data_IF_006317215633
#
_entry.id   IF_006317215633
#
_cell.length_a   1.000
_cell.length_b   1.000
_cell.length_c   1.000
_cell.angle_alpha   90.00
_cell.angle_beta   90.00
_cell.angle_gamma   90.00
#
_symmetry.space_group_name_H-M   'P 1'
#
loop_
_entity.id
_entity.type
_entity.pdbx_description
1 polymer ?
#
# COMPACT_ATOMS: atom_id res chain seq x y z
N UNK A 1 14.54 6.78 -44.97
CA UNK A 1 12.99 6.86 -44.19
C UNK A 1 13.22 5.93 -42.86
N UNK A 2 13.77 6.70 -41.60
CA UNK A 2 13.38 6.01 -40.30
C UNK A 2 12.27 6.06 -40.05
N UNK A 3 11.48 5.18 -40.26
CA UNK A 3 10.16 5.14 -39.89
C UNK A 3 10.11 5.28 -38.01
N UNK A 4 9.92 6.49 -37.78
CA UNK A 4 9.90 6.41 -36.07
C UNK A 4 8.96 5.63 -35.42
N UNK A 5 9.48 4.39 -34.89
CA UNK A 5 8.94 4.02 -34.18
C UNK A 5 7.94 4.47 -32.93
N UNK A 6 6.24 4.50 -33.36
CA UNK A 6 5.20 4.88 -32.68
C UNK A 6 5.82 4.33 -30.98
N UNK A 7 5.84 5.08 -30.26
CA UNK A 7 5.96 4.44 -29.03
C UNK A 7 4.78 3.62 -28.56
N UNK A 8 5.41 2.28 -28.16
CA UNK A 8 4.56 1.38 -27.62
C UNK A 8 4.48 1.29 -25.87
N UNK A 9 4.57 1.72 -25.73
CA UNK A 9 4.61 2.02 -23.81
C UNK A 9 3.34 2.07 -23.29
N UNK A 10 2.47 1.69 -23.11
CA UNK A 10 0.86 1.37 -22.72
C UNK A 10 1.09 1.82 -20.91
N UNK A 11 -0.04 2.24 -20.58
CA UNK A 11 -0.52 2.23 -19.27
C UNK A 11 -1.41 2.18 -18.87
N UNK A 12 -2.05 0.96 -18.07
CA UNK A 12 -3.92 1.01 -17.66
C UNK A 12 -3.88 0.95 -16.25
N UNK A 13 -4.79 1.73 -15.23
CA UNK A 13 -4.99 1.21 -14.17
C UNK A 13 -5.83 0.40 -14.11
N UNK A 14 -5.51 -0.94 -12.87
CA UNK A 14 -5.80 -2.42 -12.24
C UNK A 14 -6.81 -1.96 -11.55
N UNK A 15 -6.55 -1.21 -10.52
CA UNK A 15 -7.14 -1.40 -8.98
C UNK A 15 -6.07 -0.08 -8.24
N UNK A 16 -6.54 0.01 -7.25
CA UNK A 16 -5.81 0.55 -5.81
C UNK A 16 -3.98 0.81 -6.43
N UNK A 17 -3.29 -0.23 -6.13
CA UNK A 17 -1.49 0.01 -6.40
C UNK A 17 -1.29 -0.82 -7.85
N UNK A 18 -3.01 -1.42 -8.44
CA UNK A 18 -2.07 -2.25 -9.43
C UNK A 18 -2.54 -1.33 -10.57
N UNK A 19 -1.10 -1.55 -11.56
CA UNK A 19 -0.95 -0.59 -12.62
C UNK A 19 -0.69 -1.97 -13.69
N UNK A 20 -1.07 -1.77 -14.56
CA UNK A 20 -0.26 -2.80 -16.36
C UNK A 20 0.11 -2.02 -16.47
N UNK A 21 1.73 -2.20 -17.01
CA UNK A 21 2.86 -1.30 -18.04
C UNK A 21 2.93 -2.56 -18.91
N UNK A 22 2.72 -1.92 -20.15
CA UNK A 22 2.81 -3.33 -21.48
C UNK A 22 3.91 -2.02 -22.38
N UNK A 23 5.30 -2.68 -22.79
CA UNK A 23 6.54 -2.09 -23.38
C UNK A 23 6.58 -3.55 -24.39
N UNK A 24 6.71 -3.41 -25.58
CA UNK A 24 7.09 -4.60 -26.76
C UNK A 24 6.37 -5.71 -26.02
N UNK A 25 7.89 -6.20 -25.54
CA UNK A 25 7.05 -8.37 -24.90
C UNK A 25 6.81 -7.97 -23.46
N UNK A 26 6.92 -7.16 -23.07
CA UNK A 26 6.68 -7.20 -21.72
C UNK A 26 5.65 -6.38 -20.80
N UNK A 27 4.88 -7.50 -20.19
CA UNK A 27 3.60 -6.54 -19.54
C UNK A 27 3.81 -6.99 -18.02
N UNK A 28 3.84 -5.99 -17.51
CA UNK A 28 4.16 -5.47 -15.79
C UNK A 28 3.49 -5.67 -15.19
N UNK A 29 3.16 -6.43 -13.96
CA UNK A 29 1.13 -5.72 -13.40
C UNK A 29 1.59 -5.71 -12.02
N UNK A 30 1.63 -4.50 -11.09
CA UNK A 30 1.82 -4.38 -9.93
C UNK A 30 1.05 -4.81 -8.97
N UNK A 31 1.35 -5.05 -7.56
CA UNK A 31 0.90 -5.07 -6.30
C UNK A 31 -0.96 -5.73 -6.66
N UNK A 32 -0.88 -6.89 -6.77
CA UNK A 32 -2.65 -7.74 -7.21
C UNK A 32 -3.46 -8.01 -6.46
N UNK A 33 -3.63 -6.91 -5.93
CA UNK A 33 -5.27 -6.73 -5.34
C UNK A 33 -6.46 -6.14 -5.68
N UNK A 34 -7.06 -7.30 -5.85
CA UNK A 34 -8.32 -6.85 -7.07
C UNK A 34 -10.01 -7.46 -6.14
N UNK A 35 -10.06 -7.77 -5.19
CA UNK A 35 -11.28 -8.38 -4.63
C UNK A 35 -11.00 -8.33 -2.43
N UNK A 36 -11.52 -8.48 -2.19
CA UNK A 36 -11.95 -8.86 -0.55
C UNK A 36 -11.19 -7.44 0.21
N UNK A 37 -11.55 -7.28 1.37
CA UNK A 37 -10.78 -6.34 2.47
C UNK A 37 -9.42 -6.87 2.51
N UNK A 38 -8.67 -5.73 3.53
CA UNK A 38 -7.36 -5.47 3.89
C UNK A 38 -7.59 -5.31 5.08
N UNK A 39 -6.14 -6.02 5.98
CA UNK A 39 -5.78 -5.08 7.39
C UNK A 39 -7.21 -5.78 8.15
N UNK A 40 -7.49 -6.86 8.38
CA UNK A 40 -8.65 -7.59 8.82
C UNK A 40 -10.03 -6.36 9.12
N UNK A 41 -10.29 -6.53 7.57
CA UNK A 41 -11.50 -5.84 7.24
C UNK A 41 -11.83 -4.36 7.61
N UNK A 42 -10.24 -4.10 7.92
CA UNK A 42 -10.11 -2.27 8.30
C UNK A 42 -9.78 -1.47 6.62
N UNK A 43 -9.62 -1.96 6.05
CA UNK A 43 -9.81 -1.22 4.39
C UNK A 43 -10.59 -2.39 3.31
N UNK A 44 -11.24 -1.56 2.64
CA UNK A 44 -11.69 -2.05 1.31
C UNK A 44 -11.87 -1.37 0.12
N UNK A 45 -11.50 -1.88 -1.16
CA UNK A 45 -11.46 -1.51 -2.41
C UNK A 45 -12.88 -0.61 -2.91
N UNK A 46 -12.85 0.61 -3.35
CA UNK A 46 -13.75 1.15 -4.25
C UNK A 46 -14.75 0.69 -4.88
N UNK A 47 -13.61 -0.17 -5.76
CA UNK A 47 -13.90 -0.82 -7.09
C UNK A 47 -13.24 -2.08 -6.61
N UNK A 48 -13.96 -3.43 -6.91
CA UNK A 48 -13.72 -4.84 -7.40
C UNK A 48 -13.88 -4.87 -8.61
N UNK A 49 -12.46 -5.85 -9.33
CA UNK A 49 -12.75 -6.68 -10.65
C UNK A 49 -12.99 -7.72 -10.09
N UNK A 50 -13.90 -8.17 -11.39
CA UNK A 50 -14.60 -9.73 -11.35
C UNK A 50 -13.68 -10.62 -11.64
N UNK A 51 -14.25 -11.84 -11.51
CA UNK A 51 -13.48 -12.94 -12.32
C UNK A 51 -12.85 -12.78 -13.77
N UNK A 52 -13.89 -12.16 -14.39
CA UNK A 52 -13.53 -12.53 -15.84
C UNK A 52 -12.37 -11.22 -16.12
N UNK A 53 -12.58 -10.14 -15.76
CA UNK A 53 -11.89 -8.94 -15.69
C UNK A 53 -9.97 -9.17 -15.26
N UNK A 54 -10.18 -10.05 -14.01
CA UNK A 54 -9.22 -10.45 -13.62
C UNK A 54 -8.27 -11.40 -14.39
N UNK A 55 -9.53 -12.14 -15.32
CA UNK A 55 -9.03 -13.53 -16.31
C UNK A 55 -8.47 -12.58 -17.55
N UNK A 56 -9.26 -11.55 -17.65
CA UNK A 56 -8.29 -10.70 -18.71
C UNK A 56 -7.30 -9.93 -18.90
N UNK A 57 -7.19 -9.16 -17.78
CA UNK A 57 -5.97 -8.84 -17.73
C UNK A 57 -4.63 -10.28 -17.71
N UNK A 58 -4.87 -11.00 -16.73
CA UNK A 58 -3.59 -11.71 -16.45
C UNK A 58 -3.17 -12.52 -17.87
N UNK A 59 -4.21 -12.27 -18.72
CA UNK A 59 -4.13 -13.24 -19.87
C UNK A 59 -2.94 -12.64 -21.28
N UNK A 60 -2.57 -11.33 -20.25
CA UNK A 60 -1.54 -10.34 -20.86
C UNK A 60 -0.27 -10.21 -20.04
N UNK A 61 -0.27 -10.50 -19.19
CA UNK A 61 0.61 -10.49 -18.05
C UNK A 61 2.34 -11.21 -18.33
N UNK A 62 2.99 -10.90 -18.49
CA UNK A 62 4.21 -11.49 -18.25
C UNK A 62 5.17 -11.51 -16.75
N UNK A 63 4.78 -10.57 -16.09
CA UNK A 63 5.43 -9.95 -15.14
C UNK A 63 4.04 -9.60 -13.74
N UNK A 64 4.49 -10.36 -12.83
CA UNK A 64 4.11 -9.39 -11.29
C UNK A 64 5.21 -8.91 -10.17
N UNK A 65 5.54 -7.68 -10.47
CA UNK A 65 6.25 -7.11 -9.25
C UNK A 65 5.01 -7.12 -7.75
N UNK A 66 5.66 -6.85 -6.92
CA UNK A 66 5.10 -7.25 -5.43
C UNK A 66 6.00 -6.09 -4.86
N UNK A 67 5.36 -4.84 -4.08
CA UNK A 67 6.18 -3.83 -3.74
C UNK A 67 6.94 -4.44 -1.88
N UNK A 68 5.68 -5.19 -1.55
CA UNK A 68 5.83 -5.14 -0.13
C UNK A 68 5.30 -6.44 0.30
N UNK A 69 5.32 -6.67 2.03
CA UNK A 69 4.22 -7.22 2.49
C UNK A 69 2.82 -7.41 2.93
N UNK A 70 2.57 -6.00 3.00
CA UNK A 70 1.04 -5.53 3.21
C UNK A 70 0.08 -6.37 2.53
N UNK A 71 -1.14 -6.48 3.33
CA UNK A 71 -1.93 -7.30 2.44
C UNK A 71 -2.77 -6.73 1.55
N UNK A 72 -3.06 -5.27 0.78
CA UNK A 72 -3.61 -4.27 -0.06
C UNK A 72 -2.40 -4.63 -1.32
N UNK A 73 -1.21 -4.93 -1.34
CA UNK A 73 -0.11 -4.60 -1.99
C UNK A 73 0.08 -6.21 -2.36
N UNK A 74 0.20 -7.54 -1.86
CA UNK A 74 0.47 -8.78 -1.33
C UNK A 74 -0.50 -9.73 -1.08
N UNK A 75 -2.07 -9.29 -2.05
CA UNK A 75 -2.79 -10.14 -1.39
C UNK A 75 -3.13 -11.67 -1.66
N UNK A 76 -2.94 -12.10 -0.20
CA UNK A 76 -2.67 -13.51 -0.39
C UNK A 76 -4.19 -14.43 -0.72
N UNK A 77 -4.98 -13.99 -0.53
CA UNK A 77 -6.16 -14.44 -1.54
C UNK A 77 -6.41 -14.30 -3.57
N UNK A 78 -5.87 -13.23 -3.36
CA UNK A 78 -5.32 -13.36 -5.05
C UNK A 78 -4.16 -14.70 -5.64
N UNK A 79 -3.32 -14.53 -4.71
CA UNK A 79 -2.25 -15.49 -5.38
C UNK A 79 -2.50 -16.95 -5.23
N UNK A 80 -3.53 -17.72 -3.64
CA UNK A 80 -3.97 -18.80 -3.73
C UNK A 80 -5.45 -19.21 -4.47
N UNK A 81 -6.20 -17.95 -5.30
CA UNK A 81 -7.37 -18.45 -5.89
C UNK A 81 -6.84 -18.61 -7.41
N UNK A 82 -5.84 -17.72 -8.46
CA UNK A 82 -5.43 -17.38 -9.26
C UNK A 82 -3.85 -18.21 -9.33
N UNK A 83 -3.12 -19.29 -8.56
CA UNK A 83 -2.26 -19.85 -8.57
C UNK A 83 -1.76 -20.88 -10.04
N UNK A 84 -2.57 -21.66 -10.48
CA UNK A 84 -2.35 -22.61 -11.44
C UNK A 84 -2.81 -21.58 -12.85
N UNK A 85 -3.24 -20.46 -12.58
CA UNK A 85 -3.45 -19.62 -13.86
C UNK A 85 -2.20 -19.15 -14.15
N UNK A 86 -1.79 -18.63 -13.07
CA UNK A 86 -0.18 -17.94 -12.80
C UNK A 86 0.58 -18.84 -13.53
N UNK A 87 0.66 -20.21 -12.60
CA UNK A 87 1.58 -21.19 -13.63
C UNK A 87 1.53 -21.79 -14.87
N UNK A 88 0.21 -21.73 -15.47
CA UNK A 88 -0.31 -21.86 -17.04
C UNK A 88 0.11 -20.63 -17.82
N UNK A 89 0.28 -19.85 -17.26
CA UNK A 89 0.23 -18.81 -18.22
C UNK A 89 2.40 -18.34 -17.91
N UNK A 90 3.29 -19.24 -17.00
CA UNK A 90 4.55 -18.91 -17.20
C UNK A 90 4.91 -17.02 -16.64
N UNK A 91 4.02 -16.62 -15.69
CA UNK A 91 4.11 -15.57 -15.20
C UNK A 91 4.89 -15.61 -13.91
N UNK A 92 5.95 -14.40 -14.28
CA UNK A 92 7.18 -14.33 -13.22
C UNK A 92 6.72 -13.11 -12.16
N UNK A 93 7.29 -13.72 -10.87
CA UNK A 93 6.81 -12.80 -9.67
C UNK A 93 8.27 -12.38 -9.36
N UNK A 94 8.02 -11.29 -9.09
CA UNK A 94 9.53 -10.35 -8.80
C UNK A 94 9.02 -10.02 -7.43
N UNK A 95 9.69 -10.10 -6.40
CA UNK A 95 10.08 -9.71 -5.44
C UNK A 95 11.28 -9.22 -4.35
N UNK A 96 10.98 -8.45 -3.77
CA UNK A 96 12.65 -7.92 -3.13
C UNK A 96 13.31 -9.17 -2.59
N UNK A 97 14.85 -8.80 -2.51
CA UNK A 97 15.54 -9.64 -1.80
C UNK A 97 15.81 -9.29 -0.20
N UNK A 98 14.57 -10.20 0.82
CA UNK A 98 14.53 -9.65 2.45
C UNK A 98 15.35 -11.13 3.01
N UNK A 99 15.35 -10.54 4.22
CA UNK A 99 16.20 -11.83 4.97
C UNK A 99 15.14 -12.26 5.36
N UNK A 100 14.12 -12.15 5.73
CA UNK A 100 12.66 -12.59 6.24
C UNK A 100 12.54 -13.15 4.52
N UNK A 101 11.99 -14.68 4.65
CA UNK A 101 11.83 -15.38 3.50
C UNK A 101 10.34 -16.03 3.21
N UNK A 102 9.70 -15.16 4.13
CA UNK A 102 7.99 -15.37 4.10
C UNK A 102 6.64 -15.43 3.13
N UNK A 103 7.41 -14.07 2.82
CA UNK A 103 6.73 -13.89 1.20
C UNK A 103 7.07 -15.06 0.13
N UNK A 104 8.40 -15.32 -0.13
CA UNK A 104 8.89 -15.93 -1.39
C UNK A 104 8.62 -17.38 -0.97
N UNK A 105 8.62 -17.56 0.16
CA UNK A 105 8.23 -19.04 0.90
C UNK A 105 6.92 -19.28 0.29
N UNK A 106 6.04 -18.33 0.76
CA UNK A 106 4.65 -18.85 0.10
C UNK A 106 4.65 -18.81 -1.22
N UNK A 107 5.22 -18.18 -1.79
CA UNK A 107 4.50 -18.11 -3.34
C UNK A 107 5.54 -19.18 -3.72
N UNK A 108 6.62 -19.88 -3.68
CA UNK A 108 6.95 -21.08 -4.02
C UNK A 108 6.16 -22.05 -3.17
N UNK A 109 5.67 -22.14 -2.32
CA UNK A 109 4.66 -23.19 -2.41
C UNK A 109 3.51 -23.37 -2.80
N UNK A 110 2.86 -22.53 -3.15
CA UNK A 110 1.85 -22.01 -4.72
C UNK A 110 2.98 -22.81 -6.32
N UNK A 111 4.02 -23.27 -6.15
CA UNK A 111 4.68 -23.62 -7.46
C UNK A 111 5.14 -22.46 -7.92
N UNK A 112 4.31 -21.08 -8.23
CA UNK A 112 5.03 -19.72 -8.59
C UNK A 112 5.95 -19.34 -8.85
N UNK A 113 7.04 -18.96 -9.58
CA UNK A 113 7.75 -18.52 -10.43
C UNK A 113 8.39 -17.38 -9.75
N UNK A 114 9.22 -17.57 -8.78
CA UNK A 114 9.38 -16.17 -8.21
C UNK A 114 10.97 -15.62 -8.26
N UNK A 115 11.27 -14.34 -8.69
CA UNK A 115 12.38 -14.26 -9.15
C UNK A 115 12.37 -13.17 -7.95
N UNK A 116 14.30 -13.55 -7.29
CA UNK A 116 14.43 -12.74 -5.81
C UNK A 116 15.44 -11.78 -6.37
N UNK A 117 15.15 -10.70 -6.40
CA UNK A 117 15.49 -9.23 -6.33
C UNK A 117 16.28 -8.26 -5.82
N UNK A 118 17.62 -8.69 -6.20
CA UNK A 118 18.65 -7.95 -5.14
C UNK A 118 18.07 -6.63 -5.17
N UNK A 119 18.76 -5.99 -3.93
CA UNK A 119 18.77 -4.34 -4.26
C UNK A 119 19.77 -3.93 -4.62
N UNK A 120 19.34 -2.70 -5.37
CA UNK A 120 19.77 -2.03 -6.61
C UNK A 120 20.50 -2.71 -8.06
N UNK A 121 20.05 -4.11 -8.19
CA UNK A 121 20.87 -4.79 -9.45
C UNK A 121 19.76 -5.06 -10.26
N UNK A 122 20.09 -4.80 -12.13
CA UNK A 122 19.22 -4.24 -13.09
C UNK A 122 19.02 -6.05 -12.93
N UNK A 123 17.69 -6.38 -13.71
CA UNK A 123 17.40 -7.74 -13.99
C UNK A 123 16.59 -7.53 -14.76
N UNK A 124 17.09 -8.14 -16.28
CA UNK A 124 16.45 -8.18 -17.95
C UNK A 124 15.19 -8.98 -17.54
N UNK A 125 14.16 -8.05 -18.06
CA UNK A 125 12.72 -9.04 -18.11
C UNK A 125 12.91 -9.27 -19.98
N UNK A 126 13.25 -8.53 -20.86
CA UNK A 126 13.48 -8.77 -22.34
C UNK A 126 14.78 -8.09 -23.13
N UNK A 127 14.68 -8.43 -23.50
CA UNK A 127 16.09 -7.47 -24.56
C UNK A 127 15.11 -5.67 -24.09
N UNK A 128 16.62 -4.99 -24.11
CA UNK A 128 16.37 -3.77 -23.72
C UNK A 128 15.23 -2.94 -22.89
N UNK A 129 14.53 -4.65 -22.53
CA UNK A 129 13.72 -3.77 -20.65
C UNK A 129 14.28 -4.17 -19.75
N UNK A 130 14.67 -3.12 -18.76
CA UNK A 130 15.22 -3.92 -17.60
C UNK A 130 14.42 -3.24 -16.29
N UNK A 131 14.38 -3.93 -15.62
CA UNK A 131 13.91 -3.47 -14.03
C UNK A 131 14.55 -3.42 -12.54
N UNK A 132 15.15 -2.51 -11.73
CA UNK A 132 16.07 -2.43 -10.54
C UNK A 132 14.72 -2.01 -9.23
N UNK A 133 15.29 -3.10 -8.36
CA UNK A 133 14.49 -2.87 -7.06
C UNK A 133 15.45 -2.14 -6.12
N UNK A 134 14.95 -0.95 -5.61
CA UNK A 134 15.37 -0.28 -4.50
C UNK A 134 14.26 -0.62 -2.87
N UNK A 135 15.23 -1.48 -1.89
CA UNK A 135 14.54 -1.30 -0.97
C UNK A 135 14.67 0.04 0.14
N UNK A 136 13.57 0.09 0.59
CA UNK A 136 13.08 1.20 1.31
C UNK A 136 12.45 0.83 2.88
N UNK A 137 13.24 1.31 3.68
CA UNK A 137 13.05 1.08 5.28
C UNK A 137 13.38 -0.38 5.64
N UNK A 138 12.42 -0.74 6.31
CA UNK A 138 12.61 -2.07 6.82
C UNK A 138 11.97 -3.11 5.77
N UNK A 139 10.73 -2.78 5.01
CA UNK A 139 9.57 -4.01 3.94
C UNK A 139 9.19 -3.65 2.83
N UNK A 140 9.28 -1.77 2.85
CA UNK A 140 8.86 -1.32 1.37
C UNK A 140 9.74 -1.43 0.17
N UNK A 141 9.18 -1.33 -0.81
CA UNK A 141 10.07 -1.41 -1.89
C UNK A 141 9.08 -0.48 -3.05
N UNK A 142 10.74 0.33 -3.73
CA UNK A 142 10.10 0.90 -5.54
C UNK A 142 11.29 0.46 -6.48
N UNK A 143 10.45 0.69 -7.50
CA UNK A 143 11.46 -0.02 -9.01
C UNK A 143 11.71 0.80 -9.85
N UNK A 144 12.65 1.30 -10.45
CA UNK A 144 13.03 1.93 -11.78
C UNK A 144 12.72 1.12 -13.00
N UNK A 145 11.42 1.01 -13.99
CA UNK A 145 11.52 0.41 -15.11
C UNK A 145 12.18 1.01 -16.65
N UNK A 146 13.02 0.55 -16.91
CA UNK A 146 13.72 1.05 -18.42
C UNK A 146 13.47 0.45 -19.26
N UNK A 147 12.17 1.23 -19.97
CA UNK A 147 11.93 0.56 -21.56
C UNK A 147 12.94 1.26 -22.69
N UNK A 148 12.34 1.00 -23.96
CA UNK A 148 13.37 1.56 -25.01
C UNK A 148 13.14 3.29 -25.14
N UNK A 149 11.93 3.33 -24.79
CA UNK A 149 11.48 4.87 -24.70
C UNK A 149 11.19 5.37 -23.07
N UNK A 150 10.80 5.33 -22.26
CA UNK A 150 10.39 5.55 -21.43
C UNK A 150 11.48 4.75 -19.98
N UNK A 151 11.20 5.44 -18.54
CA UNK A 151 11.63 5.60 -17.62
C UNK A 151 10.12 5.63 -16.89
N UNK A 152 9.86 4.51 -16.00
CA UNK A 152 8.62 3.96 -15.24
C UNK A 152 9.34 4.29 -13.56
N UNK A 153 8.75 5.06 -12.61
CA UNK A 153 9.42 4.46 -11.31
C UNK A 153 7.91 4.57 -10.62
N UNK A 154 8.06 3.30 -9.95
CA UNK A 154 6.78 2.90 -8.98
C UNK A 154 7.37 3.39 -7.86
N UNK A 155 6.98 3.96 -6.75
CA UNK A 155 7.35 4.77 -5.47
C UNK A 155 5.98 4.11 -4.75
N UNK A 156 5.26 3.49 -5.44
CA UNK A 156 4.19 3.12 -4.50
C UNK A 156 3.77 4.24 -3.28
N UNK A 157 3.48 4.02 -2.09
CA UNK A 157 3.29 4.57 -0.68
C UNK A 157 4.47 4.23 0.03
N UNK A 158 5.47 4.04 -0.40
CA UNK A 158 6.73 4.36 -0.20
C UNK A 158 7.06 5.50 0.58
N UNK A 159 7.80 6.04 1.93
CA UNK A 159 8.07 7.29 2.13
C UNK A 159 9.88 7.24 1.65
N UNK A 160 9.92 8.43 0.66
CA UNK A 160 11.36 8.46 -0.01
C UNK A 160 12.03 9.01 1.06
N UNK A 161 13.47 9.26 1.72
CA UNK A 161 13.97 10.27 1.89
C UNK A 161 14.73 10.35 0.92
N UNK A 162 15.48 11.87 1.15
CA UNK A 162 16.07 12.28 0.14
C UNK A 162 17.39 11.56 -0.45
N UNK A 163 17.91 10.65 0.26
CA UNK A 163 19.03 9.69 -0.02
C UNK A 163 18.06 8.60 -0.86
N UNK A 164 17.37 8.45 -0.69
CA UNK A 164 16.62 7.33 -1.28
C UNK A 164 16.06 7.72 -2.89
N UNK A 165 15.88 9.04 -3.13
CA UNK A 165 15.18 9.49 -3.75
C UNK A 165 16.37 9.72 -5.32
N UNK A 166 17.44 10.56 -4.42
CA UNK A 166 18.81 10.68 -5.24
C UNK A 166 19.29 9.28 -5.54
N UNK A 167 19.97 8.47 -4.69
CA UNK A 167 20.42 7.04 -5.23
C UNK A 167 19.49 6.57 -6.68
N UNK A 168 17.64 6.35 -6.60
CA UNK A 168 17.12 5.92 -7.83
C UNK A 168 17.32 7.19 -8.76
N UNK A 169 17.71 8.37 -8.30
CA UNK A 169 17.81 9.06 -9.70
C UNK A 169 19.03 9.62 -10.33
N UNK A 170 20.18 8.60 -9.54
CA UNK A 170 21.36 8.48 -10.41
C UNK A 170 21.40 7.25 -11.08
N UNK A 171 20.60 6.92 -11.60
CA UNK A 171 20.63 5.34 -12.33
C UNK A 171 19.58 6.08 -13.44
N UNK A 172 18.67 6.94 -13.72
CA UNK A 172 18.19 7.88 -14.81
C UNK A 172 19.26 8.44 -15.61
N UNK A 173 18.74 8.10 -17.11
CA UNK A 173 19.70 8.79 -17.65
C UNK A 173 18.33 9.89 -18.48
N UNK A 174 19.32 11.20 -18.73
CA UNK A 174 18.52 12.25 -18.96
C UNK A 174 18.11 12.55 -20.62
N UNK A 175 17.95 11.04 -20.92
CA UNK A 175 17.98 11.10 -22.66
C UNK A 175 16.18 10.21 -22.91
N UNK A 176 15.52 10.18 -21.58
CA UNK A 176 14.15 9.76 -22.31
C UNK A 176 12.98 10.19 -21.14
N UNK A 177 12.09 10.47 -21.00
CA UNK A 177 10.75 10.36 -20.30
C UNK A 177 10.98 10.19 -19.14
N UNK A 178 10.28 10.48 -17.51
CA UNK A 178 10.32 9.64 -16.36
C UNK A 178 8.62 10.17 -16.37
N UNK A 179 8.16 8.20 -16.28
CA UNK A 179 6.94 8.85 -15.26
C UNK A 179 6.95 8.16 -14.40
N UNK A 180 6.62 8.73 -13.36
CA UNK A 180 6.54 8.60 -11.85
C UNK A 180 4.97 8.48 -11.47
N UNK A 181 5.03 7.20 -10.68
CA UNK A 181 3.83 6.45 -10.14
C UNK A 181 3.83 6.96 -8.12
N UNK A 182 3.11 7.42 -7.75
CA UNK A 182 2.91 7.71 -6.19
C UNK A 182 1.43 7.70 -5.84
N UNK A 183 1.86 7.34 -4.54
CA UNK A 183 0.04 7.66 -3.85
C UNK A 183 0.27 8.86 -3.23
N UNK A 184 -1.62 9.10 -3.19
CA UNK A 184 -1.93 10.66 -3.51
C UNK A 184 -2.57 10.89 -2.35
N UNK A 185 -2.91 9.66 -0.92
CA UNK A 185 -3.80 9.77 0.25
C UNK A 185 -3.10 9.13 1.41
N UNK A 186 -3.49 9.22 2.16
CA UNK A 186 -3.12 9.21 3.98
C UNK A 186 -3.71 7.23 3.85
N UNK A 187 -2.62 6.44 4.37
CA UNK A 187 -2.83 5.33 5.56
C UNK A 187 -2.65 5.45 6.50
N UNK A 188 -3.28 6.01 7.52
CA UNK A 188 -2.81 5.71 8.81
C UNK A 188 -3.71 5.84 9.99
N UNK A 189 -2.97 5.82 10.84
CA UNK A 189 -3.97 5.50 12.48
C UNK A 189 -4.08 6.65 13.49
N UNK A 190 -3.95 7.58 12.96
CA UNK A 190 -4.02 8.85 14.32
C UNK A 190 -5.82 9.72 13.93
N UNK A 191 -6.84 9.61 14.99
CA UNK A 191 -8.01 9.67 14.47
C UNK A 191 -7.99 11.17 14.66
N UNK A 192 -7.19 12.04 15.26
CA UNK A 192 -7.73 13.70 15.38
C UNK A 192 -7.81 14.04 14.32
N UNK A 193 -8.83 15.30 14.23
CA UNK A 193 -9.09 15.87 12.77
C UNK A 193 -8.19 16.81 12.28
N UNK A 194 -7.31 17.22 13.37
CA UNK A 194 -6.05 17.90 12.88
C UNK A 194 -5.09 16.89 12.44
N UNK A 195 -4.46 16.07 12.57
CA UNK A 195 -3.56 15.19 12.28
C UNK A 195 -4.39 14.52 10.74
N UNK A 196 -5.55 14.35 10.50
CA UNK A 196 -5.92 13.99 9.48
C UNK A 196 -5.47 14.55 8.14
N UNK A 197 -6.34 16.33 8.69
CA UNK A 197 -5.69 17.09 7.57
C UNK A 197 -4.09 17.42 7.08
N UNK A 198 -3.19 17.59 8.06
CA UNK A 198 -1.78 17.82 7.95
C UNK A 198 -1.45 16.65 7.01
N UNK A 199 -1.74 14.90 7.60
CA UNK A 199 -1.63 13.71 6.65
C UNK A 199 -2.27 14.09 5.38
N UNK A 200 -3.21 14.21 4.94
CA UNK A 200 -3.67 15.11 3.71
C UNK A 200 -3.23 15.64 2.59
N UNK A 201 -2.71 17.18 3.99
CA UNK A 201 -1.44 17.98 2.83
C UNK A 201 -0.38 17.69 2.91
N UNK A 202 0.30 16.83 3.36
CA UNK A 202 1.61 15.90 3.41
C UNK A 202 1.98 15.06 2.48
N UNK A 203 0.78 14.16 1.64
CA UNK A 203 1.06 13.43 0.68
C UNK A 203 0.72 14.25 -0.72
N UNK A 204 -0.11 15.48 -0.43
CA UNK A 204 0.25 16.07 -2.04
C UNK A 204 1.15 16.91 -1.95
N UNK A 205 2.16 17.44 -1.13
CA UNK A 205 3.25 18.16 -0.74
C UNK A 205 4.44 17.07 -1.49
N UNK A 206 4.00 15.68 -0.95
CA UNK A 206 4.83 14.50 -1.40
C UNK A 206 4.95 14.48 -2.81
N UNK A 207 3.97 14.40 -3.50
CA UNK A 207 3.24 14.66 -5.20
C UNK A 207 4.59 15.32 -6.09
N UNK A 208 4.34 16.79 -5.68
CA UNK A 208 5.38 17.84 -5.88
C UNK A 208 6.54 17.64 -5.93
N UNK A 209 7.03 17.09 -4.41
CA UNK A 209 8.38 17.18 -4.25
C UNK A 209 9.38 15.89 -4.83
N UNK A 210 8.34 14.74 -5.49
CA UNK A 210 9.24 13.47 -5.58
C UNK A 210 8.87 14.03 -7.38
N UNK A 211 7.84 14.38 -7.82
CA UNK A 211 7.77 15.27 -8.82
C UNK A 211 9.08 15.75 -9.42
N UNK A 212 9.21 17.00 -9.03
CA UNK A 212 10.50 17.76 -8.82
C UNK A 212 11.50 16.78 -8.55
N UNK A 213 12.14 15.80 -8.22
CA UNK A 213 13.21 15.50 -7.24
C UNK A 213 13.68 14.68 -8.71
N UNK A 214 12.38 13.81 -9.26
CA UNK A 214 13.06 12.94 -10.44
C UNK A 214 12.94 13.98 -11.91
N UNK A 215 12.22 14.76 -11.86
CA UNK A 215 11.85 15.57 -12.95
C UNK A 215 11.21 14.84 -14.40
N UNK A 216 10.06 14.32 -12.84
CA UNK A 216 9.03 13.69 -13.68
C UNK A 216 8.29 14.24 -15.67
N UNK A 217 8.45 13.69 -16.48
CA UNK A 217 7.77 14.17 -17.69
C UNK A 217 6.03 14.18 -17.01
N UNK A 218 5.75 12.96 -16.64
CA UNK A 218 3.96 12.84 -16.03
C UNK A 218 4.09 12.33 -15.09
N UNK A 219 3.51 12.58 -13.63
CA UNK A 219 3.09 12.50 -12.78
C UNK A 219 1.64 11.46 -12.53
N UNK A 220 1.54 10.22 -12.46
CA UNK A 220 0.16 8.85 -12.20
C UNK A 220 -0.20 8.86 -10.73
N UNK A 221 -0.82 9.70 -9.94
CA UNK A 221 -1.66 9.37 -8.88
C UNK A 221 -1.84 8.04 -8.54
N UNK A 222 -1.67 7.17 -7.75
CA UNK A 222 -2.16 6.19 -8.12
C UNK A 222 -2.37 5.79 -6.33
N UNK A 223 -2.15 4.35 -5.89
CA UNK A 223 -2.44 3.02 -4.62
C UNK A 223 -2.90 4.35 -3.49
N UNK A 224 -4.71 4.58 -3.86
CA UNK A 224 -4.91 5.59 -2.74
C UNK A 224 -6.69 5.44 -3.10
N UNK A 225 -6.82 4.31 -3.75
CA UNK A 225 -8.44 3.93 -4.05
C UNK A 225 -8.46 3.12 -3.54
N UNK A 226 -8.60 3.48 -1.88
CA UNK A 226 -9.83 2.79 -0.58
C UNK A 226 -10.16 3.57 0.05
N UNK A 227 -11.13 3.14 0.95
CA UNK A 227 -11.74 3.83 2.13
C UNK A 227 -11.19 2.46 3.02
N UNK A 228 -11.50 3.12 4.41
CA UNK A 228 -11.84 3.02 5.63
C UNK A 228 -13.02 2.05 6.20
N UNK A 229 -13.05 0.66 5.91
CA UNK A 229 -14.43 -0.18 5.57
C UNK A 229 -15.02 -0.53 7.35
N UNK A 230 -14.22 -0.23 8.39
CA UNK A 230 -14.61 -0.69 9.31
C UNK A 230 -15.58 0.59 10.40
N UNK A 231 -16.40 0.00 10.87
CA UNK A 231 -17.23 0.58 12.26
C UNK A 231 -16.30 1.54 12.67
N UNK A 232 -15.14 1.12 13.43
CA UNK A 232 -14.32 1.53 13.87
C UNK A 232 -13.29 2.84 13.57
N UNK A 233 -13.43 2.62 12.36
CA UNK A 233 -11.89 3.70 11.37
C UNK A 233 -12.92 4.37 10.49
N UNK A 234 -14.08 4.36 10.29
CA UNK A 234 -14.63 4.92 8.96
C UNK A 234 -14.79 6.14 9.18
N UNK A 235 -14.44 7.08 10.63
CA UNK A 235 -13.99 8.03 10.81
C UNK A 235 -12.70 8.56 9.65
N UNK A 236 -12.10 7.88 9.69
CA UNK A 236 -10.59 8.44 9.08
C UNK A 236 -11.07 8.85 7.70
N UNK A 237 -12.09 8.39 7.04
CA UNK A 237 -12.54 9.20 5.65
C UNK A 237 -12.99 10.67 5.35
N UNK A 238 -12.77 10.90 6.58
CA UNK A 238 -13.01 12.50 6.90
C UNK A 238 -12.50 13.52 5.67
N UNK A 239 -11.13 13.13 5.60
CA UNK A 239 -10.51 14.29 5.44
C UNK A 239 -9.05 13.41 4.22
N UNK A 240 -9.76 12.54 3.67
CA UNK A 240 -8.82 11.66 2.37
C UNK A 240 -8.62 12.39 1.27
N UNK A 241 -7.56 12.68 0.15
CA UNK A 241 -7.29 13.53 -0.91
C UNK A 241 -8.54 12.29 -2.06
N UNK A 242 -9.59 13.07 -2.51
CA UNK A 242 -10.13 12.65 -3.50
C UNK A 242 -9.28 13.13 -4.98
N UNK A 243 -9.53 12.26 -6.07
CA UNK A 243 -9.05 12.65 -7.47
C UNK A 243 -9.13 14.35 -7.95
N UNK A 244 -10.18 14.70 -7.47
CA UNK A 244 -10.80 16.08 -8.00
C UNK A 244 -9.55 16.97 -6.90
N UNK A 245 -9.57 16.86 -5.74
CA UNK A 245 -8.82 17.36 -4.59
C UNK A 245 -7.38 17.55 -5.12
N UNK A 246 -6.45 16.06 -5.37
CA UNK A 246 -5.37 16.17 -5.79
C UNK A 246 -5.09 17.20 -7.68
N UNK A 247 -5.98 16.64 -8.27
CA UNK A 247 -6.25 17.45 -9.62
C UNK A 247 -6.19 19.18 -9.57
N UNK A 248 -6.73 19.59 -8.59
CA UNK A 248 -7.07 21.11 -8.61
C UNK A 248 -5.17 21.68 -7.95
N UNK A 249 -4.88 20.56 -6.96
CA UNK A 249 -3.84 21.03 -6.02
C UNK A 249 -2.48 21.10 -7.09
N UNK A 250 -2.59 19.56 -8.59
CA UNK A 250 -1.42 19.81 -9.40
C UNK A 250 -1.59 20.67 -10.71
N UNK A 251 -2.71 21.13 -10.67
CA UNK A 251 -2.63 21.87 -11.73
C UNK A 251 -2.16 23.24 -10.73
N UNK A 252 -2.34 23.99 -9.73
CA UNK A 252 -2.18 25.20 -9.41
C UNK A 252 -0.39 24.40 -9.44
N UNK A 253 0.05 23.75 -8.79
CA UNK A 253 1.90 23.55 -9.21
C UNK A 253 2.22 23.34 -10.37
N UNK A 254 1.64 23.75 -11.41
CA UNK A 254 1.78 23.16 -12.59
C UNK A 254 2.59 22.09 -13.04
N UNK A 255 1.80 21.27 -12.69
CA UNK A 255 2.70 19.57 -13.04
C UNK A 255 1.54 18.93 -14.05
N UNK A 256 2.20 18.27 -14.65
CA UNK A 256 1.74 17.30 -15.48
C UNK A 256 1.43 16.15 -14.74
N UNK A 257 0.15 15.93 -14.75
CA UNK A 257 -0.13 14.48 -14.46
C UNK A 257 -1.42 14.03 -15.32
N UNK A 258 -1.72 12.48 -14.99
CA UNK A 258 -3.15 11.82 -15.76
C UNK A 258 -3.56 11.04 -14.22
N UNK A 259 -4.68 11.23 -14.08
CA UNK A 259 -5.44 10.09 -13.44
C UNK A 259 -5.90 9.17 -14.71
N UNK A 260 -6.21 7.90 -13.85
CA UNK A 260 -5.94 6.63 -14.41
C UNK A 260 -7.35 6.00 -13.86
N UNK A 261 -8.91 5.21 -14.47
CA UNK A 261 -9.81 4.11 -13.79
C UNK A 261 -9.85 2.84 -14.57
N UNK A 262 -10.12 1.80 -13.39
CA UNK A 262 -10.28 0.49 -14.23
C UNK A 262 -10.65 0.24 -15.47
N UNK A 263 -11.90 1.16 -15.42
CA UNK A 263 -12.63 1.00 -16.83
C UNK A 263 -11.81 2.16 -18.22
N UNK A 264 -10.94 2.66 -18.55
CA UNK A 264 -10.10 3.18 -19.16
C UNK A 264 -9.56 2.07 -20.02
N UNK A 265 -9.04 2.01 -21.44
CA UNK A 265 -8.18 1.21 -22.20
C UNK A 265 -6.96 1.72 -22.07
N UNK A 266 -6.00 1.02 -22.20
CA UNK A 266 -4.63 0.96 -22.28
C UNK A 266 -4.17 2.55 -22.90
N UNK A 267 -3.89 3.29 -21.89
CA UNK A 267 -3.18 4.88 -22.21
C UNK A 267 -2.08 4.73 -22.87
N UNK A 268 -1.59 5.51 -24.38
CA UNK A 268 -0.86 5.35 -25.26
C UNK A 268 0.22 6.49 -23.79
N UNK A 269 1.64 6.03 -23.20
CA UNK A 269 2.51 7.16 -22.95
C UNK A 269 2.94 8.72 -23.46
N UNK A 270 3.08 8.23 -24.79
CA UNK A 270 3.60 9.24 -25.59
C UNK A 270 2.71 10.16 -25.96
N UNK A 271 0.95 9.86 -26.33
CA UNK A 271 0.17 10.92 -26.05
C UNK A 271 -0.11 11.57 -24.63
N UNK A 272 0.33 10.67 -23.59
CA UNK A 272 -0.47 11.92 -22.57
C UNK A 272 0.79 12.97 -22.28
N UNK A 273 1.88 12.40 -22.70
CA UNK A 273 3.19 13.50 -23.03
C UNK A 273 3.11 14.52 -23.60
N UNK A 274 2.24 14.61 -25.24
CA UNK A 274 2.41 15.21 -26.00
C UNK A 274 1.57 16.17 -25.71
N UNK A 275 -0.10 15.55 -25.92
CA UNK A 275 -0.89 16.04 -25.59
C UNK A 275 -2.46 16.49 -24.77
N UNK A 276 -2.35 17.90 -24.23
CA UNK A 276 -2.26 18.44 -23.05
C UNK A 276 -4.17 17.85 -22.88
N UNK A 277 -4.54 18.40 -24.65
CA UNK A 277 -6.30 17.80 -25.02
C UNK A 277 -6.41 16.19 -24.16
N UNK A 278 -6.07 15.38 -25.08
CA UNK A 278 -5.99 13.95 -24.44
C UNK A 278 -5.57 13.66 -23.18
N UNK A 279 -4.87 14.27 -22.12
CA UNK A 279 -4.02 14.14 -20.92
C UNK A 279 -5.75 14.72 -20.01
N UNK A 280 -6.33 15.78 -20.37
CA UNK A 280 -7.47 16.98 -19.35
C UNK A 280 -9.08 15.64 -19.74
N UNK A 281 -8.97 15.40 -21.08
CA UNK A 281 -10.34 14.42 -21.14
C UNK A 281 -10.16 13.11 -20.55
N UNK A 282 -8.41 12.73 -20.50
CA UNK A 282 -8.58 11.50 -19.59
C UNK A 282 -8.56 11.65 -18.24
N UNK A 283 -8.13 12.65 -17.45
CA UNK A 283 -8.33 13.31 -16.25
C UNK A 283 -9.71 13.36 -15.85
N UNK A 284 -10.60 14.35 -16.94
CA UNK A 284 -12.42 14.08 -16.67
C UNK A 284 -12.87 13.03 -16.29
N UNK A 285 -12.62 11.92 -17.41
CA UNK A 285 -13.35 10.91 -17.54
C UNK A 285 -12.66 10.15 -15.91
N UNK A 286 -11.79 9.77 -15.20
CA UNK A 286 -11.00 8.80 -14.27
C UNK A 286 -11.30 9.46 -13.19
N UNK A 287 -11.52 11.20 -12.90
CA UNK A 287 -12.14 11.76 -11.89
C UNK A 287 -13.60 11.46 -11.68
N UNK A 288 -14.88 11.57 -13.24
CA UNK A 288 -16.02 11.44 -12.98
C UNK A 288 -16.01 9.51 -12.65
N UNK A 289 -15.32 8.82 -13.12
CA UNK A 289 -15.57 7.55 -12.40
C UNK A 289 -14.96 7.18 -10.98
N UNK A 290 -14.61 8.19 -10.18
CA UNK A 290 -13.63 7.69 -8.91
C UNK A 290 -14.74 8.82 -8.06
N UNK A 291 -14.87 9.75 -8.20
CA UNK A 291 -15.79 11.38 -7.53
C UNK A 291 -16.87 10.91 -6.25
N UNK A 292 -17.93 9.73 -7.58
CA UNK A 292 -19.41 9.24 -6.82
C UNK A 292 -18.53 8.31 -5.29
N UNK A 293 -17.75 7.57 -5.57
CA UNK A 293 -17.18 6.57 -4.32
C UNK A 293 -16.75 7.49 -3.44
N UNK A 294 -16.12 8.52 -3.46
CA UNK A 294 -15.63 9.53 -2.41
C UNK A 294 -16.72 10.34 -1.58
N UNK A 295 -17.99 10.76 -2.52
CA UNK A 295 -18.93 11.10 -2.10
C UNK A 295 -19.49 10.26 -1.46
N UNK A 296 -19.88 9.19 -1.35
CA UNK A 296 -20.93 7.93 -0.82
C UNK A 296 -19.69 7.92 0.45
N UNK A 297 -18.73 8.29 1.02
CA UNK A 297 -18.00 8.20 2.66
C UNK A 297 -18.59 8.78 3.61
N UNK A 298 -19.33 9.91 3.34
CA UNK A 298 -20.17 10.44 4.09
C UNK A 298 -21.61 9.32 4.79
N UNK A 299 -21.93 7.97 3.87
CA UNK A 299 -23.00 7.01 4.29
C UNK A 299 -22.55 6.18 5.03
N UNK A 300 -23.22 5.82 6.29
CA UNK A 300 -22.81 4.97 6.96
C UNK A 300 -23.16 3.49 6.54
N UNK A 301 -23.97 3.26 5.40
CA UNK A 301 -24.55 1.73 4.80
C UNK A 301 -23.03 1.06 4.02
N UNK A 302 -21.75 1.89 4.16
CA UNK A 302 -20.68 1.25 3.84
C UNK A 302 -19.73 0.41 4.57
N UNK A 303 -19.72 0.74 5.87
CA UNK A 303 -18.92 -0.09 6.80
C UNK A 303 -19.62 -1.22 7.39
N UNK A 304 -18.44 -2.22 7.75
CA UNK A 304 -18.41 -3.84 8.53
C UNK A 304 -19.11 -2.94 9.95
N UNK A 305 -19.53 -3.80 10.72
CA UNK A 305 -20.63 -3.75 11.76
C UNK A 305 -19.37 -4.23 12.92
N UNK A 306 -19.39 -3.49 14.01
CA UNK A 306 -18.19 -4.62 15.31
C UNK A 306 -18.84 -5.84 15.77
N UNK A 307 -18.08 -6.81 14.85
CA UNK A 307 -19.07 -8.18 15.08
C UNK A 307 -17.82 -8.76 16.80
N UNK A 308 -18.79 -9.04 17.24
CA UNK A 308 -18.28 -9.30 18.83
C UNK A 308 -17.98 -10.84 18.70
N UNK A 309 -16.29 -11.26 18.18
CA UNK A 309 -16.15 -12.41 18.54
C UNK A 309 -15.90 -12.68 19.88
N UNK A 310 -16.44 -13.37 21.05
CA UNK A 310 -16.13 -13.33 22.35
C UNK A 310 -15.89 -14.69 22.27
N UNK A 311 -14.03 -15.13 21.59
CA UNK A 311 -12.91 -15.99 22.25
C UNK A 311 -11.94 -15.49 23.10
N UNK A 312 -12.62 -16.18 24.31
CA UNK A 312 -11.46 -15.54 24.63
C UNK A 312 -10.26 -16.08 24.78
N UNK A 313 -9.24 -15.26 24.68
CA UNK A 313 -7.39 -15.15 24.75
C UNK A 313 -7.32 -16.60 26.00
N UNK A 314 -6.79 -17.26 25.81
CA UNK A 314 -6.10 -18.36 26.64
C UNK A 314 -4.87 -18.11 27.59
N UNK A 315 -4.45 -18.10 28.37
CA UNK A 315 -2.61 -18.25 28.71
C UNK A 315 -1.90 -18.58 28.37
N UNK A 316 -1.93 -19.52 27.52
CA UNK A 316 -0.83 -19.55 26.39
C UNK A 316 -1.06 -19.20 25.28
N UNK A 317 -2.30 -18.21 24.93
CA UNK A 317 -1.81 -17.28 23.67
C UNK A 317 -1.26 -16.02 24.17
N UNK A 318 -1.82 -15.51 25.29
CA UNK A 318 -0.97 -14.36 25.90
C UNK A 318 0.54 -14.74 26.08
N UNK A 319 1.25 -16.13 26.28
CA UNK A 319 2.28 -16.19 26.35
C UNK A 319 2.89 -16.54 25.60
N UNK A 320 2.47 -17.27 24.27
CA UNK A 320 3.01 -17.08 22.42
C UNK A 320 3.28 -15.46 22.41
N UNK A 321 2.53 -14.73 22.50
CA UNK A 321 2.42 -13.30 22.00
C UNK A 321 3.81 -12.75 22.96
N UNK A 322 3.94 -12.77 24.42
CA UNK A 322 4.84 -12.53 25.02
C UNK A 322 6.03 -12.96 24.94
N UNK A 323 6.62 -14.04 24.12
CA UNK A 323 7.77 -14.58 23.88
C UNK A 323 7.72 -14.32 22.59
N UNK A 324 6.71 -13.91 21.89
CA UNK A 324 7.10 -13.71 20.40
C UNK A 324 7.88 -12.03 20.73
N UNK A 325 7.87 -11.66 20.79
CA UNK A 325 7.94 -10.03 21.49
C UNK A 325 9.53 -10.07 21.97
N UNK A 326 9.73 -10.97 23.14
CA UNK A 326 10.82 -11.47 24.08
C UNK A 326 11.65 -11.76 22.23
N UNK A 327 11.92 -12.62 21.55
CA UNK A 327 12.39 -13.33 20.98
C UNK A 327 12.39 -12.51 19.66
N UNK A 328 11.81 -11.83 18.85
CA UNK A 328 11.70 -11.49 17.33
C UNK A 328 12.85 -10.75 17.00
N UNK A 329 13.85 -10.96 17.72
CA UNK A 329 15.85 -10.36 17.25
C UNK A 329 16.80 -11.17 18.12
N UNK A 330 17.97 -11.61 17.19
CA UNK A 330 18.96 -12.25 17.94
C UNK A 330 19.66 -10.95 18.30
N UNK A 331 19.47 -10.23 18.18
CA UNK A 331 20.83 -8.75 18.18
C UNK A 331 20.19 -8.20 19.49
N UNK A 332 21.25 -8.09 20.48
CA UNK A 332 21.15 -7.16 21.41
C UNK A 332 20.84 -5.91 21.51
N UNK A 333 21.14 -4.96 20.47
CA UNK A 333 21.11 -3.59 20.62
C UNK A 333 19.70 -3.55 19.65
N UNK A 334 19.20 -4.55 18.95
CA UNK A 334 17.87 -4.20 18.38
C UNK A 334 17.01 -5.05 19.47
N UNK A 335 17.09 -5.67 20.54
CA UNK A 335 16.29 -5.83 21.43
C UNK A 335 16.37 -4.69 22.53
N UNK A 336 17.22 -4.04 22.52
CA UNK A 336 17.11 -3.08 24.19
C UNK A 336 16.41 -1.85 23.13
N UNK A 337 16.39 -1.60 21.39
CA UNK A 337 15.75 -0.63 21.26
C UNK A 337 14.40 -1.12 20.85
N UNK A 338 13.70 -2.46 20.42
CA UNK A 338 12.57 -2.64 20.74
C UNK A 338 12.05 -2.82 21.97
N UNK A 339 12.64 -3.32 23.25
CA UNK A 339 12.49 -3.03 24.51
C UNK A 339 11.59 -1.13 24.97
N UNK A 340 12.79 -0.47 24.18
CA UNK A 340 13.03 1.02 25.10
C UNK A 340 11.63 1.52 24.13
N UNK A 341 11.53 1.35 22.50
CA UNK A 341 10.29 1.11 21.83
C UNK A 341 9.54 1.10 22.33
N UNK A 342 9.00 -0.20 22.75
CA UNK A 342 7.57 -1.31 23.08
C UNK A 342 7.15 0.01 24.48
N UNK A 343 8.20 0.08 25.43
CA UNK A 343 7.71 0.69 26.65
C UNK A 343 7.86 2.08 26.39
N UNK A 344 8.04 2.31 24.77
CA UNK A 344 8.09 4.18 25.06
C UNK A 344 6.73 3.87 23.97
N UNK A 345 6.08 3.32 23.33
CA UNK A 345 4.71 3.11 22.99
C UNK A 345 3.87 1.99 23.56
N UNK A 346 3.75 1.70 24.47
CA UNK A 346 3.11 1.11 25.27
C UNK A 346 3.12 0.89 26.53
N UNK A 347 4.33 1.44 27.50
CA UNK A 347 4.66 1.75 28.84
C UNK A 347 4.14 0.33 29.30
N UNK A 348 3.65 0.82 30.68
CA UNK A 348 2.03 0.05 31.10
C UNK A 348 1.24 0.57 30.79
N UNK A 349 0.75 0.27 29.04
CA UNK A 349 -0.23 0.92 28.84
C UNK A 349 -1.51 0.63 29.04
N UNK A 350 -2.50 1.01 29.45
CA UNK A 350 -4.21 0.23 29.63
C UNK A 350 -4.72 0.70 28.37
N UNK A 351 -4.98 -0.54 28.00
CA UNK A 351 -6.40 -0.49 26.89
C UNK A 351 -7.61 -0.96 27.19
N UNK A 352 -8.53 -0.14 26.51
CA UNK A 352 -9.85 -0.06 27.31
C UNK A 352 -10.71 -1.04 25.64
N UNK A 353 -11.07 -2.37 26.21
CA UNK A 353 -12.09 -3.27 25.45
C UNK A 353 -13.64 -2.44 25.45
N UNK A 354 -13.83 -2.05 24.45
CA UNK A 354 -15.33 -1.10 24.76
C UNK A 354 -16.59 -2.08 24.16
N UNK A 355 -16.58 -3.07 23.31
CA UNK A 355 -17.39 -4.31 22.83
C UNK A 355 -17.60 -4.88 24.51
N UNK A 356 -16.59 -4.94 25.32
CA UNK A 356 -16.99 -5.82 26.89
C UNK A 356 -16.89 -5.56 27.87
N UNK A 357 -16.33 -3.97 27.94
CA UNK A 357 -16.44 -2.85 28.61
C UNK A 357 -15.18 -3.68 30.03
N UNK A 358 -14.28 -4.01 29.69
CA UNK A 358 -12.91 -4.54 30.15
C UNK A 358 -11.79 -3.74 30.16
N UNK A 359 -10.80 -3.68 30.93
CA UNK A 359 -9.32 -2.85 30.81
C UNK A 359 -8.32 -4.00 31.47
N UNK A 360 -7.16 -3.92 29.89
CA UNK A 360 -6.05 -4.72 30.22
C UNK A 360 -4.99 -3.97 30.73
N UNK A 361 -3.99 -4.53 31.09
CA UNK A 361 -2.92 -3.45 31.10
C UNK A 361 -1.89 -4.60 30.40
N UNK A 362 -1.36 -3.85 28.90
CA UNK A 362 -0.23 -4.44 28.08
C UNK A 362 0.95 -3.82 28.64
N UNK A 363 2.26 -5.04 28.60
CA UNK A 363 3.25 -4.03 29.14
C UNK A 363 4.58 -5.44 28.62
N UNK A 364 5.86 -5.15 28.12
CA UNK A 364 7.03 -5.97 27.61
C UNK A 364 6.72 -7.42 28.25
N UNK A 365 6.46 -7.38 30.24
CA UNK A 365 6.04 -8.89 30.61
C UNK A 365 4.86 -9.73 30.82
N UNK A 366 3.91 -8.60 31.04
CA UNK A 366 2.15 -8.93 31.23
C UNK A 366 1.21 -9.06 30.08
N UNK A 367 0.47 -9.61 30.41
CA UNK A 367 -1.12 -9.01 29.63
C UNK A 367 -1.67 -9.14 31.06
N UNK A 368 -2.27 -8.59 31.62
CA UNK A 368 -3.46 -8.48 32.77
C UNK A 368 -4.70 -8.13 32.40
N UNK A 369 -5.47 -8.29 33.27
CA UNK A 369 -7.08 -7.63 33.27
C UNK A 369 -6.60 -7.33 34.30
N UNK A 370 -7.40 -5.33 34.71
CA UNK A 370 -7.38 -4.96 35.00
C UNK A 370 -8.61 -4.30 35.73
N UNK A 371 -9.38 -3.79 36.93
CA UNK A 371 -10.09 -2.62 37.12
C UNK A 371 -9.76 -1.18 37.32
N UNK A 372 -9.82 -0.79 35.43
CA UNK A 372 -9.57 0.49 35.17
C UNK A 372 -10.93 1.07 34.61
N UNK A 373 -11.33 2.39 34.93
CA UNK A 373 -12.30 2.74 34.06
C UNK A 373 -11.58 3.53 33.02
N UNK A 374 -12.51 3.65 31.08
CA UNK A 374 -12.18 3.74 29.91
C UNK A 374 -11.31 5.14 30.47
N UNK A 375 -11.59 6.26 30.88
CA UNK A 375 -10.91 7.80 30.78
C UNK A 375 -9.60 7.38 31.31
N UNK A 376 -9.12 5.94 31.89
CA UNK A 376 -7.39 6.20 32.50
C UNK A 376 -6.75 4.96 31.85
N UNK A 377 -7.50 4.69 30.31
CA UNK A 377 -6.67 4.09 28.98
C UNK A 377 -6.37 4.76 28.28
N UNK A 378 -5.08 3.93 27.63
CA UNK A 378 -4.67 5.00 26.73
C UNK A 378 -5.50 4.98 25.37
N UNK A 379 -5.59 3.66 24.70
CA UNK A 379 -6.16 3.16 23.85
C UNK A 379 -7.89 2.46 23.95
N UNK A 380 -8.86 2.88 23.48
CA UNK A 380 -9.82 2.21 23.62
C UNK A 380 -10.13 1.21 22.15
N UNK A 381 -10.39 -0.19 21.71
CA UNK A 381 -10.05 -1.34 20.82
C UNK A 381 -11.27 -2.06 20.95
N UNK A 382 -11.50 -2.46 20.33
CA UNK A 382 -12.54 -4.18 20.29
C UNK A 382 -11.95 -5.10 20.65
N UNK A 383 -12.81 -6.00 20.98
CA UNK A 383 -12.08 -7.59 21.60
C UNK A 383 -11.48 -7.83 20.50
N UNK A 384 -12.19 -8.07 19.32
CA UNK A 384 -11.65 -8.82 18.05
C UNK A 384 -9.96 -7.99 17.79
N UNK A 385 -9.93 -6.44 17.62
CA UNK A 385 -8.73 -5.83 17.65
C UNK A 385 -7.66 -6.60 18.72
N UNK A 386 -7.95 -6.77 19.72
CA UNK A 386 -7.27 -7.45 20.76
C UNK A 386 -6.56 -8.60 20.49
N UNK A 387 -7.75 -9.23 20.16
CA UNK A 387 -7.46 -10.73 19.82
C UNK A 387 -6.30 -11.07 18.29
N UNK A 388 -6.70 -9.66 17.67
CA UNK A 388 -5.57 -9.86 16.28
C UNK A 388 -4.30 -9.29 17.09
N UNK A 389 -4.01 -8.30 17.76
CA UNK A 389 -2.74 -8.44 18.13
C UNK A 389 -2.45 -9.29 18.99
N UNK A 390 -2.75 -10.21 19.67
CA UNK A 390 -2.60 -11.30 20.78
C UNK A 390 -2.17 -12.84 20.14
N UNK A 391 -2.83 -13.23 19.41
CA UNK A 391 -2.39 -14.05 17.89
C UNK A 391 -2.09 -14.04 16.83
N UNK A 392 -1.89 -12.86 16.47
CA UNK A 392 -1.19 -12.64 14.81
C UNK A 392 0.05 -11.81 14.87
N UNK A 393 0.98 -12.25 14.24
CA UNK A 393 2.79 -12.37 14.25
C UNK A 393 2.62 -10.17 14.23
N UNK A 394 1.96 -10.08 13.16
CA UNK A 394 1.68 -9.01 12.53
C UNK A 394 0.32 -8.07 13.16
N UNK A 395 -0.39 -8.52 14.09
CA UNK A 395 -1.30 -8.11 15.03
C UNK A 395 -1.35 -6.43 15.22
N UNK A 396 0.03 -5.92 15.69
CA UNK A 396 0.63 -4.47 16.25
C UNK A 396 0.32 -3.80 14.67
N UNK A 397 1.36 -4.78 14.21
CA UNK A 397 1.67 -3.64 12.79
C UNK A 397 -0.03 -3.75 11.78
N UNK A 398 -0.61 -4.51 11.97
CA UNK A 398 -2.05 -4.11 11.53
C UNK A 398 -3.11 -3.15 11.79
N UNK A 399 -3.01 -3.32 13.54
CA UNK A 399 -3.93 -2.41 14.36
C UNK A 399 -3.37 -0.99 14.03
N UNK A 400 -2.19 -0.61 13.31
CA UNK A 400 -1.39 0.88 13.35
C UNK A 400 -1.59 0.87 12.12
N UNK A 401 -2.18 0.36 10.86
CA UNK A 401 -2.58 0.39 10.03
C UNK A 401 -3.80 0.55 9.83
N UNK A 402 -4.13 -0.12 9.60
CA UNK A 402 -6.22 -0.23 9.85
C UNK A 402 -6.66 0.64 10.77
N UNK A 403 -6.36 1.68 11.77
CA UNK A 403 -7.03 2.59 12.14
C UNK A 403 -7.78 2.14 13.12
N UNK A 404 -8.25 0.75 13.37
CA UNK A 404 -9.55 0.14 14.08
C UNK A 404 -9.18 0.60 15.79
N UNK A 405 -9.34 2.30 16.22
CA UNK A 405 -8.01 1.99 17.42
C UNK A 405 -8.98 3.78 18.08
N UNK A 406 -9.34 3.88 18.88
CA UNK A 406 -9.66 5.26 19.63
C UNK A 406 -8.47 5.67 20.70
N UNK A 407 -7.72 6.53 20.57
CA UNK A 407 -7.74 7.64 21.77
C UNK A 407 -8.41 7.98 22.23
N UNK A 408 -7.56 7.49 24.31
CA UNK A 408 -8.97 7.74 24.99
C UNK A 408 -8.09 9.22 25.98
N UNK A 409 -6.87 8.94 25.90
CA UNK A 409 -6.03 10.08 26.86
C UNK A 409 -5.21 10.93 25.59
N UNK A 410 -5.73 12.48 26.09
CA UNK A 410 -4.84 13.42 25.07
C UNK A 410 -3.36 13.26 25.51
N UNK A 411 -2.84 12.71 26.22
CA UNK A 411 -1.24 12.42 26.65
C UNK A 411 -0.25 11.24 25.95
N UNK A 412 -0.57 12.22 24.29
CA UNK A 412 0.64 11.67 23.36
C UNK A 412 0.44 10.81 22.91
N UNK A 413 0.20 10.18 21.69
CA UNK A 413 0.98 9.37 20.71
C UNK A 413 1.82 10.15 19.70
#
# INVERSE_FOLDING_TARGET
>A
MLTKKISSDNISLVNHASVLIKSETVSLLTDPWFFGDAFNDGWALFYENDHDEICRILNSVTHIFISHEHPDHFSIPFFKKYSNKLIDLNIKIIFQETNDKRVITFLRILNLHVIEAKNNKWIELDLNIHIKIFSIGTIDSTFLLSTPENYFINTNDCELSFFDGKKINNNIEKNKPVILLHQFSYAAWRASSEWKQKAAKYKLIQLSKLNKLFNASLLIPFASFIYFAHEENFNLNSDVNSPKKVSDFLKNENIKYSFLSPKQNDCLISKLISSSDHSNKLNQSAIEFWEPFYQQLNSKSLYSPVTSITSVISENEKQEFLDRIKFSNNLFLMKCIKKLSFNFIFGDSKIYLHDINEAYLLNFYSIKKISEPKENCLISISHDSFNLIVRQVYGLDTLSVNGRLAEVSNDGF
#
